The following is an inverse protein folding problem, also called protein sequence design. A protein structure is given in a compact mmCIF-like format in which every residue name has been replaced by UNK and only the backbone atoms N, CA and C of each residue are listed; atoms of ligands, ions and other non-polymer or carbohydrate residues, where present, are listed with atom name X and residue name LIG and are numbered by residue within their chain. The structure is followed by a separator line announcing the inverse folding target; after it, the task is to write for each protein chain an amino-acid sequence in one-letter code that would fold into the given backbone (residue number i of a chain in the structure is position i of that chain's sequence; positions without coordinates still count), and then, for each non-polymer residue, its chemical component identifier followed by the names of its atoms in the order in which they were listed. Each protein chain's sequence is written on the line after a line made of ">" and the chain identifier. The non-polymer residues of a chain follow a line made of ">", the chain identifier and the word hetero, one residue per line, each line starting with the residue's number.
data_IF_902573862047
#
_entry.id   IF_902573862047
#
_cell.length_a   1.000
_cell.length_b   1.000
_cell.length_c   1.000
_cell.angle_alpha   90.00
_cell.angle_beta   90.00
_cell.angle_gamma   90.00
#
_symmetry.space_group_name_H-M   'P 1'
#
loop_
_entity.id
_entity.type
_entity.pdbx_description
1 polymer ?
#
# COMPACT_ATOMS: atom_id res chain seq x y z
N UNK A 1 -33.91 71.80 61.51
CA UNK A 1 -33.91 70.64 60.74
C UNK A 1 -34.09 69.50 61.28
N UNK A 2 -35.00 68.28 61.13
CA UNK A 2 -35.41 67.68 61.59
C UNK A 2 -34.43 66.08 61.41
N UNK A 3 -33.48 66.00 62.59
CA UNK A 3 -32.42 65.00 62.68
C UNK A 3 -33.34 63.30 61.90
N UNK A 4 -34.49 63.03 62.08
CA UNK A 4 -35.35 61.67 61.55
C UNK A 4 -35.36 61.41 60.04
N UNK A 5 -34.94 63.15 59.42
CA UNK A 5 -35.62 62.90 57.96
C UNK A 5 -34.00 63.26 57.24
N UNK A 6 -32.89 63.40 57.81
CA UNK A 6 -31.66 62.80 57.06
C UNK A 6 -30.95 61.00 57.74
N UNK A 7 -31.66 60.58 58.47
CA UNK A 7 -31.58 59.33 58.44
C UNK A 7 -32.32 58.41 57.53
N UNK A 8 -33.31 58.71 57.64
CA UNK A 8 -34.56 58.08 56.38
C UNK A 8 -33.60 58.11 54.86
N UNK A 9 -33.09 59.36 54.42
CA UNK A 9 -32.91 59.53 53.46
C UNK A 9 -31.45 59.03 53.42
N UNK A 10 -30.56 59.24 54.20
CA UNK A 10 -29.59 57.90 54.04
C UNK A 10 -29.45 56.62 54.19
N UNK A 11 -30.51 56.18 55.16
CA UNK A 11 -30.99 54.30 54.08
C UNK A 11 -31.21 54.38 52.97
N UNK A 12 -32.16 55.12 52.54
CA UNK A 12 -32.66 55.02 51.02
C UNK A 12 -31.54 54.95 50.33
N UNK A 13 -30.22 56.03 50.28
CA UNK A 13 -29.13 56.37 49.19
C UNK A 13 -28.56 54.39 49.29
N UNK A 14 -28.34 53.73 50.68
CA UNK A 14 -27.52 53.05 50.97
C UNK A 14 -28.06 51.71 50.23
N UNK A 15 -29.40 51.32 50.33
CA UNK A 15 -30.38 50.63 49.60
C UNK A 15 -30.30 50.38 48.04
N UNK A 16 -30.09 51.78 47.07
CA UNK A 16 -29.88 51.76 45.89
C UNK A 16 -28.85 51.20 45.78
N UNK A 17 -27.80 52.28 46.15
CA UNK A 17 -26.17 51.40 46.27
C UNK A 17 -25.92 49.81 45.88
N UNK A 18 -26.41 49.28 47.01
CA UNK A 18 -26.50 47.24 47.03
C UNK A 18 -27.27 46.63 45.84
N UNK A 19 -28.52 47.56 45.63
CA UNK A 19 -29.36 46.58 44.79
C UNK A 19 -28.07 46.96 42.81
N UNK A 20 -27.37 47.68 42.70
CA UNK A 20 -26.34 48.22 41.42
C UNK A 20 -24.99 47.22 41.56
N UNK A 21 -24.67 46.68 42.82
CA UNK A 21 -23.64 45.92 43.33
C UNK A 21 -23.79 44.10 42.87
N UNK A 22 -25.30 43.79 43.24
CA UNK A 22 -25.49 42.62 43.16
C UNK A 22 -26.00 42.22 41.60
N UNK A 23 -26.23 43.08 40.28
CA UNK A 23 -26.50 43.54 39.30
C UNK A 23 -25.24 42.76 38.73
N UNK A 24 -24.58 43.53 38.90
CA UNK A 24 -22.68 43.66 38.23
C UNK A 24 -22.19 42.12 38.33
N UNK A 25 -22.42 41.55 39.31
CA UNK A 25 -22.22 40.07 40.24
C UNK A 25 -22.60 39.07 39.58
N UNK A 26 -24.34 39.28 38.67
CA UNK A 26 -24.58 38.42 38.57
C UNK A 26 -24.67 38.35 36.69
N UNK A 27 -24.35 39.54 35.85
CA UNK A 27 -23.78 39.46 35.18
C UNK A 27 -22.63 38.83 34.82
N UNK A 28 -21.83 39.01 35.67
CA UNK A 28 -20.70 38.50 35.31
C UNK A 28 -20.46 37.08 35.66
N UNK A 29 -21.52 36.24 36.39
CA UNK A 29 -21.45 34.80 36.60
C UNK A 29 -21.79 34.01 35.08
N UNK A 30 -23.15 35.15 34.71
CA UNK A 30 -23.76 34.47 33.45
C UNK A 30 -22.88 34.41 32.44
N UNK A 31 -22.11 35.52 32.12
CA UNK A 31 -20.97 35.41 31.13
C UNK A 31 -20.25 34.86 31.24
N UNK A 32 -19.66 34.36 32.40
CA UNK A 32 -18.63 32.96 32.65
C UNK A 32 -19.20 31.90 31.87
N UNK A 33 -20.52 31.56 32.35
CA UNK A 33 -21.24 30.34 32.24
C UNK A 33 -21.78 29.78 30.74
N UNK A 34 -21.84 31.48 29.75
CA UNK A 34 -22.17 31.14 28.09
C UNK A 34 -20.81 30.89 28.04
N UNK A 35 -19.35 31.65 28.22
CA UNK A 35 -18.10 31.88 27.90
C UNK A 35 -17.80 30.05 27.51
N UNK A 36 -17.95 29.58 29.33
CA UNK A 36 -17.98 27.91 29.31
C UNK A 36 -18.78 27.23 28.06
N UNK A 37 -19.95 27.70 28.00
CA UNK A 37 -20.72 26.54 27.33
C UNK A 37 -19.99 26.56 25.54
N UNK A 38 -20.04 27.96 25.46
CA UNK A 38 -19.12 28.11 23.97
C UNK A 38 -18.08 27.24 23.88
N UNK A 39 -17.05 27.69 24.93
CA UNK A 39 -15.81 26.74 25.00
C UNK A 39 -15.73 25.12 24.89
N UNK A 40 -16.75 25.01 25.66
CA UNK A 40 -17.61 23.21 25.35
C UNK A 40 -17.60 23.01 24.22
N UNK A 41 -18.54 23.65 23.43
CA UNK A 41 -18.91 23.74 22.15
C UNK A 41 -18.14 23.24 20.43
N UNK A 42 -16.86 24.88 20.96
CA UNK A 42 -15.76 24.73 20.10
C UNK A 42 -14.60 23.38 20.08
N UNK A 43 -14.86 22.87 21.69
CA UNK A 43 -13.55 22.02 22.07
C UNK A 43 -14.42 21.00 21.47
N UNK A 44 -15.65 20.23 21.28
CA UNK A 44 -16.75 19.65 20.92
C UNK A 44 -16.54 19.11 19.09
N UNK A 45 -16.74 20.25 18.88
CA UNK A 45 -16.54 20.87 17.10
C UNK A 45 -14.85 20.33 16.88
N UNK A 46 -13.88 20.71 17.71
CA UNK A 46 -13.25 20.63 17.27
C UNK A 46 -12.41 18.94 17.56
N UNK A 47 -13.28 18.10 18.52
CA UNK A 47 -13.19 16.98 18.87
C UNK A 47 -13.36 16.20 17.51
N UNK A 48 -14.63 16.77 16.96
CA UNK A 48 -15.22 16.05 16.04
C UNK A 48 -14.60 16.05 14.45
N UNK A 49 -14.42 17.47 14.33
CA UNK A 49 -13.19 17.42 13.42
C UNK A 49 -11.68 16.87 13.43
N UNK A 50 -11.34 16.37 14.39
CA UNK A 50 -10.03 15.77 14.41
C UNK A 50 -10.32 14.58 14.56
N UNK A 51 -11.69 13.65 15.27
CA UNK A 51 -12.02 12.29 14.97
C UNK A 51 -12.31 12.24 13.56
N UNK A 52 -12.97 13.18 12.62
CA UNK A 52 -13.05 12.91 10.74
C UNK A 52 -11.77 12.71 10.26
N UNK A 53 -10.67 14.02 10.53
CA UNK A 53 -9.66 14.13 9.83
C UNK A 53 -8.60 12.73 9.85
N UNK A 54 -8.63 12.18 10.83
CA UNK A 54 -8.30 10.86 11.89
C UNK A 54 -8.67 9.58 11.06
N UNK A 55 -10.22 10.05 10.67
CA UNK A 55 -10.92 8.84 10.06
C UNK A 55 -10.53 9.19 8.50
N UNK A 56 -10.74 10.15 8.14
CA UNK A 56 -10.05 10.21 6.71
C UNK A 56 -9.08 9.78 6.24
N UNK A 57 -7.87 10.37 6.93
CA UNK A 57 -6.44 9.83 6.64
C UNK A 57 -6.20 7.80 6.73
N UNK A 58 -6.83 7.24 7.81
CA UNK A 58 -6.87 5.86 8.09
C UNK A 58 -7.32 5.15 6.37
N UNK A 59 -8.58 5.59 6.05
CA UNK A 59 -9.10 5.59 4.99
C UNK A 59 -7.92 5.53 3.78
N UNK A 60 -7.35 7.32 3.67
CA UNK A 60 -6.47 7.13 2.62
C UNK A 60 -5.33 5.79 2.49
N UNK A 61 -4.51 6.25 3.60
CA UNK A 61 -3.87 5.12 4.30
C UNK A 61 -4.34 3.79 3.74
N UNK A 62 -5.51 2.97 3.89
CA UNK A 62 -5.88 2.04 3.27
C UNK A 62 -6.12 1.92 1.63
N UNK A 63 -6.30 2.96 1.63
CA UNK A 63 -6.56 2.49 -0.05
C UNK A 63 -5.16 2.91 -1.02
N UNK A 64 -4.21 3.88 -0.50
CA UNK A 64 -2.75 3.84 -0.98
C UNK A 64 -2.32 2.27 -0.54
N UNK A 65 -2.66 1.71 0.15
CA UNK A 65 -1.97 0.21 1.05
C UNK A 65 -2.28 -0.89 -0.27
N UNK A 66 -3.97 -0.67 -0.68
CA UNK A 66 -4.28 -1.59 -1.65
C UNK A 66 -4.03 -1.08 -2.77
N UNK A 67 -3.53 0.14 -3.38
CA UNK A 67 -3.31 0.01 -4.57
C UNK A 67 -1.60 -0.30 -4.59
N UNK A 68 -0.75 -0.37 -3.85
CA UNK A 68 0.98 -0.45 -3.66
C UNK A 68 0.16 -1.98 -3.33
N UNK A 69 -0.39 -2.59 -3.26
CA UNK A 69 -0.41 -4.02 -2.94
C UNK A 69 -0.94 -4.94 -4.48
N UNK A 70 -2.06 -3.83 -5.38
CA UNK A 70 -2.24 -4.40 -6.52
C UNK A 70 -1.52 -3.96 -7.76
N UNK A 71 -0.54 -3.08 -7.33
CA UNK A 71 0.35 -2.56 -8.37
C UNK A 71 1.81 -4.14 -8.10
N UNK A 72 2.32 -3.97 -7.40
CA UNK A 72 2.79 -5.03 -6.83
C UNK A 72 2.72 -6.56 -7.40
N UNK A 73 1.29 -7.09 -6.83
CA UNK A 73 0.82 -8.20 -8.01
C UNK A 73 0.53 -7.96 -9.29
N UNK A 74 0.43 -6.85 -9.74
CA UNK A 74 0.66 -6.80 -11.29
C UNK A 74 2.02 -6.56 -11.54
N UNK A 75 3.11 -6.48 -11.14
CA UNK A 75 4.32 -6.49 -10.99
C UNK A 75 4.67 -7.64 -11.44
N UNK A 76 4.24 -8.83 -9.98
CA UNK A 76 4.82 -9.85 -9.95
C UNK A 76 4.76 -11.00 -11.70
N UNK A 77 3.23 -10.48 -12.08
CA UNK A 77 3.09 -11.47 -13.22
C UNK A 77 3.29 -10.83 -13.89
N UNK A 78 4.14 -9.40 -14.16
CA UNK A 78 4.99 -9.05 -15.53
C UNK A 78 5.68 -9.87 -15.47
N UNK A 79 7.06 -9.43 -14.16
CA UNK A 79 7.94 -10.76 -13.91
C UNK A 79 7.99 -11.99 -14.06
N UNK A 80 6.59 -12.96 -13.95
CA UNK A 80 6.41 -13.96 -14.35
C UNK A 80 6.28 -14.29 -15.97
N UNK A 81 5.99 -13.35 -16.30
CA UNK A 81 5.88 -13.67 -17.99
C UNK A 81 7.08 -13.40 -18.75
N UNK A 82 7.77 -12.48 -18.31
CA UNK A 82 9.38 -12.25 -18.58
C UNK A 82 10.19 -13.47 -18.41
N UNK A 83 10.58 -14.07 -17.69
CA UNK A 83 10.92 -14.93 -17.03
C UNK A 83 10.47 -16.52 -18.00
N UNK A 84 9.48 -16.48 -18.03
CA UNK A 84 8.78 -17.40 -18.99
C UNK A 84 9.05 -17.35 -20.75
N UNK A 85 8.87 -15.95 -21.01
CA UNK A 85 9.63 -15.89 -22.57
C UNK A 85 11.28 -16.30 -22.18
N UNK A 86 11.65 -15.48 -21.55
CA UNK A 86 13.53 -16.34 -21.79
C UNK A 86 13.78 -17.18 -21.48
N UNK A 87 13.04 -18.33 -20.89
CA UNK A 87 13.22 -19.46 -20.49
C UNK A 87 12.27 -20.06 -21.70
N UNK A 88 12.05 -19.94 -22.58
CA UNK A 88 11.33 -20.19 -24.21
C UNK A 88 12.41 -19.87 -25.02
N UNK A 89 12.74 -18.92 -25.25
CA UNK A 89 14.16 -18.53 -25.89
C UNK A 89 15.15 -19.48 -25.76
N UNK A 90 15.58 -19.30 -24.17
CA UNK A 90 16.62 -20.31 -23.88
C UNK A 90 16.29 -21.69 -24.60
N UNK A 91 15.23 -22.68 -24.25
CA UNK A 91 14.68 -23.78 -24.82
C UNK A 91 14.95 -23.78 -26.26
N UNK A 92 14.45 -22.54 -27.29
CA UNK A 92 14.77 -22.71 -28.22
C UNK A 92 15.74 -22.66 -28.97
N UNK A 93 16.80 -22.13 -28.84
CA UNK A 93 18.45 -21.69 -28.84
C UNK A 93 18.86 -23.54 -28.55
N UNK A 94 18.72 -23.90 -27.69
CA UNK A 94 19.34 -25.34 -27.23
C UNK A 94 18.92 -26.40 -27.87
N UNK A 95 17.70 -26.05 -28.78
CA UNK A 95 16.72 -27.23 -29.61
C UNK A 95 17.22 -26.83 -30.58
N UNK A 96 17.61 -25.93 -31.42
CA UNK A 96 18.33 -25.26 -32.71
C UNK A 96 19.78 -26.26 -32.85
N UNK A 97 20.22 -25.89 -30.97
CA UNK A 97 21.99 -26.77 -31.29
C UNK A 97 21.81 -27.86 -31.39
N UNK A 98 20.66 -28.79 -30.94
CA UNK A 98 20.64 -30.42 -30.89
C UNK A 98 20.13 -30.20 -32.34
N UNK A 99 19.56 -29.62 -33.45
CA UNK A 99 18.72 -29.55 -34.44
C UNK A 99 20.58 -29.91 -35.38
N UNK A 100 21.18 -28.66 -35.33
CA UNK A 100 22.78 -28.63 -35.51
C UNK A 100 23.58 -29.42 -35.51
N UNK A 101 23.39 -30.47 -34.35
CA UNK A 101 24.41 -31.03 -34.26
C UNK A 101 24.25 -32.48 -34.98
N UNK A 102 22.84 -32.65 -34.79
CA UNK A 102 22.27 -33.84 -35.70
C UNK A 102 22.33 -33.72 -37.18
N UNK A 103 22.10 -32.55 -37.93
CA UNK A 103 22.16 -32.67 -39.39
C UNK A 103 23.83 -32.90 -39.56
N UNK A 104 24.81 -32.06 -39.04
CA UNK A 104 26.40 -32.37 -38.85
C UNK A 104 26.83 -33.58 -38.90
N UNK A 105 26.31 -34.43 -37.59
CA UNK A 105 26.39 -35.58 -37.26
C UNK A 105 25.91 -36.69 -38.56
N UNK A 106 24.79 -36.63 -39.23
CA UNK A 106 24.02 -37.09 -40.26
C UNK A 106 24.83 -36.75 -41.39
N UNK A 107 25.29 -35.50 -41.88
CA UNK A 107 26.32 -35.77 -43.08
C UNK A 107 27.39 -35.89 -42.97
N UNK A 108 28.26 -35.87 -42.26
CA UNK A 108 29.58 -36.30 -41.69
C UNK A 108 29.25 -38.03 -41.69
N UNK A 109 28.07 -38.77 -41.11
CA UNK A 109 27.76 -40.19 -41.50
C UNK A 109 28.33 -40.47 -42.76
N UNK A 110 26.94 -39.91 -43.67
CA UNK A 110 27.33 -40.13 -45.06
C UNK A 110 28.36 -40.00 -45.40
N UNK A 111 29.03 -38.99 -45.61
CA UNK A 111 30.29 -38.52 -46.60
C UNK A 111 31.92 -39.78 -45.83
N UNK A 112 30.93 -40.09 -44.87
CA UNK A 112 32.19 -41.43 -44.29
C UNK A 112 32.90 -40.67 -43.45
N UNK A 113 33.23 -39.46 -43.27
CA UNK A 113 33.94 -38.43 -42.17
C UNK A 113 34.19 -39.09 -40.61
N UNK A 114 32.82 -39.75 -40.09
CA UNK A 114 33.05 -39.65 -38.90
C UNK A 114 32.89 -41.53 -38.76
N UNK A 115 34.41 -41.49 -37.53
CA UNK A 115 34.64 -42.87 -37.06
C UNK A 115 33.20 -43.31 -35.74
N UNK A 116 33.54 -44.47 -35.61
CA UNK A 116 31.90 -44.91 -34.51
C UNK A 116 32.16 -44.75 -33.70
N UNK A 117 33.33 -43.44 -32.57
CA UNK A 117 33.62 -43.12 -31.53
C UNK A 117 33.59 -42.20 -31.77
N UNK A 118 33.64 -41.36 -32.95
CA UNK A 118 32.88 -39.56 -32.94
C UNK A 118 31.93 -39.73 -32.99
N UNK A 119 30.75 -40.47 -33.47
CA UNK A 119 29.48 -40.68 -33.33
C UNK A 119 28.95 -40.60 -32.13
N UNK A 120 29.37 -41.98 -31.04
CA UNK A 120 29.27 -42.20 -29.60
C UNK A 120 29.43 -40.59 -28.95
N UNK A 121 30.61 -39.99 -29.21
CA UNK A 121 30.66 -38.83 -28.62
C UNK A 121 29.91 -37.65 -28.89
N UNK A 122 29.51 -37.66 -30.35
CA UNK A 122 28.22 -36.48 -31.12
C UNK A 122 27.01 -36.77 -30.16
N UNK A 123 26.81 -38.39 -29.84
CA UNK A 123 25.38 -38.52 -29.69
C UNK A 123 25.22 -38.34 -27.82
N UNK A 124 26.37 -38.74 -27.52
CA UNK A 124 26.47 -38.26 -25.85
C UNK A 124 26.33 -36.45 -25.55
N UNK A 125 27.04 -36.05 -26.65
CA UNK A 125 26.24 -34.35 -26.50
C UNK A 125 24.92 -34.10 -27.04
N UNK A 126 24.06 -34.80 -27.52
CA UNK A 126 23.07 -34.60 -28.00
C UNK A 126 22.03 -34.65 -27.03
N UNK A 127 22.29 -36.43 -26.64
CA UNK A 127 21.95 -36.51 -25.05
C UNK A 127 21.66 -35.86 -23.72
N UNK A 128 23.14 -35.04 -23.68
CA UNK A 128 23.31 -34.25 -22.54
C UNK A 128 22.25 -32.96 -22.64
N UNK A 129 22.59 -32.33 -23.91
CA UNK A 129 21.84 -31.37 -24.49
C UNK A 129 20.21 -31.37 -24.23
N UNK A 130 19.57 -32.97 -24.59
CA UNK A 130 18.00 -33.14 -24.87
C UNK A 130 17.59 -33.02 -23.22
N UNK A 131 18.57 -33.93 -22.08
CA UNK A 131 18.21 -33.69 -20.89
C UNK A 131 17.92 -32.70 -20.25
N UNK A 132 19.04 -31.49 -20.68
CA UNK A 132 19.23 -30.19 -20.40
C UNK A 132 17.90 -29.23 -20.40
N UNK A 133 17.31 -29.39 -21.85
CA UNK A 133 16.15 -29.74 -22.71
C UNK A 133 14.87 -29.54 -21.88
N UNK A 134 14.75 -31.34 -21.56
CA UNK A 134 13.21 -31.55 -20.85
C UNK A 134 13.48 -31.30 -19.40
N UNK A 135 14.70 -30.58 -18.68
CA UNK A 135 14.98 -30.25 -17.16
C UNK A 135 14.02 -28.42 -17.30
N UNK A 136 14.60 -28.11 -18.56
CA UNK A 136 14.12 -26.36 -18.71
C UNK A 136 12.86 -26.72 -19.29
N UNK A 137 11.96 -27.06 -20.03
CA UNK A 137 10.63 -27.44 -20.07
C UNK A 137 10.13 -27.82 -19.26
N UNK A 138 10.39 -29.08 -17.96
CA UNK A 138 9.42 -28.86 -16.87
C UNK A 138 9.77 -26.98 -15.87
N UNK A 139 10.82 -27.35 -15.92
CA UNK A 139 10.80 -25.12 -15.20
C UNK A 139 9.72 -24.39 -15.96
N UNK A 140 9.86 -24.12 -17.22
CA UNK A 140 9.01 -23.50 -17.71
C UNK A 140 7.23 -24.17 -17.08
N UNK A 141 7.08 -25.27 -17.35
CA UNK A 141 5.90 -25.66 -16.64
C UNK A 141 5.03 -25.08 -15.23
N UNK A 142 6.40 -25.44 -14.63
CA UNK A 142 6.55 -24.47 -13.11
C UNK A 142 5.71 -23.26 -13.58
N UNK A 143 6.72 -22.28 -14.21
CA UNK A 143 6.40 -21.11 -14.26
C UNK A 143 4.69 -20.98 -14.50
N UNK A 144 5.01 -21.45 -15.57
CA UNK A 144 3.74 -21.39 -16.50
C UNK A 144 2.18 -21.48 -15.38
N UNK A 145 2.25 -22.72 -14.78
CA UNK A 145 1.56 -23.09 -13.55
C UNK A 145 1.41 -22.29 -12.59
N UNK A 146 2.74 -21.87 -12.39
CA UNK A 146 2.20 -20.34 -11.18
C UNK A 146 2.06 -19.05 -11.84
N UNK A 147 2.15 -18.75 -12.91
CA UNK A 147 1.21 -17.63 -13.62
C UNK A 147 -0.19 -17.42 -14.22
N UNK A 148 -0.74 -18.46 -13.86
CA UNK A 148 -2.14 -19.36 -13.98
C UNK A 148 -2.96 -19.32 -12.46
N UNK A 149 -2.01 -19.25 -11.70
CA UNK A 149 -2.41 -19.45 -10.54
C UNK A 149 -2.61 -18.25 -9.52
N UNK A 150 -1.10 -17.15 -10.12
CA UNK A 150 -1.27 -15.90 -10.13
C UNK A 150 -2.16 -14.98 -10.05
#
# INVERSE_FOLDING_TARGET
>A
MNLRLYTACAFFTLCISFSYAQEEVKNDSLLRIEQAEQAKMLQAEIEKAEKEAKKAEKEAKKAEKALKKKEKAAKKREDLKDKIVDKKKDIAKRERKINDLQEDMELDKIKGKLSPNDIDKIDRKIEKERLRTIKDKEKLRKLELQLKRS
#
